data_IF_673560063476
#
_entry.id   IF_673560063476
#
_cell.length_a   1.000
_cell.length_b   1.000
_cell.length_c   1.000
_cell.angle_alpha   90.00
_cell.angle_beta   90.00
_cell.angle_gamma   90.00
#
_symmetry.space_group_name_H-M   'P 1'
#
loop_
_entity.id
_entity.type
_entity.pdbx_description
1 polymer ?
2 non-polymer ?
3 water ?
#
# COMPACT_ATOMS: atom_id res chain seq x y z
N UNK A 11 12.22 -29.44 13.11
CA UNK A 11 13.16 -28.96 14.13
C UNK A 11 13.00 -27.48 14.47
N UNK A 12 12.99 -27.18 15.76
CA UNK A 12 12.72 -25.84 16.26
C UNK A 12 13.96 -24.95 16.16
N UNK A 13 13.79 -23.74 15.62
CA UNK A 13 14.91 -22.80 15.48
C UNK A 13 14.73 -21.57 16.34
N UNK A 14 15.23 -21.64 17.58
CA UNK A 14 15.09 -20.54 18.54
C UNK A 14 16.42 -19.86 18.83
N UNK A 15 16.34 -18.57 19.14
CA UNK A 15 17.51 -17.76 19.41
C UNK A 15 17.46 -17.22 20.84
N UNK A 16 16.24 -17.14 21.37
CA UNK A 16 15.98 -16.48 22.63
C UNK A 16 16.23 -17.38 23.85
N UNK A 17 17.17 -16.95 24.68
CA UNK A 17 17.43 -17.56 25.98
C UNK A 17 17.90 -16.47 26.92
N UNK A 18 17.84 -16.71 28.22
CA UNK A 18 18.30 -15.73 29.19
C UNK A 18 19.79 -15.89 29.44
N UNK A 19 20.59 -15.17 28.67
CA UNK A 19 22.04 -15.22 28.80
C UNK A 19 22.53 -13.97 29.54
N UNK A 20 21.62 -13.02 29.73
CA UNK A 20 21.96 -11.71 30.26
C UNK A 20 22.11 -11.71 31.78
N UNK A 21 22.99 -10.84 32.26
CA UNK A 21 23.19 -10.62 33.69
C UNK A 21 23.70 -9.20 33.91
N UNK A 22 23.22 -8.56 34.97
CA UNK A 22 23.73 -7.25 35.33
C UNK A 22 24.54 -7.36 36.61
N UNK A 23 25.80 -6.96 36.55
CA UNK A 23 26.73 -7.10 37.67
C UNK A 23 26.64 -5.93 38.65
N UNK A 24 26.81 -4.73 38.13
CA UNK A 24 26.71 -3.53 38.95
C UNK A 24 25.26 -3.14 39.17
N UNK A 25 25.02 -1.86 39.46
CA UNK A 25 23.65 -1.40 39.64
C UNK A 25 23.23 -0.40 38.57
N UNK A 26 21.96 -0.03 38.61
CA UNK A 26 21.36 0.76 37.54
C UNK A 26 21.35 2.26 37.86
N UNK A 27 21.87 3.07 36.94
CA UNK A 27 21.72 4.51 37.05
C UNK A 27 20.32 4.88 36.60
N UNK A 28 19.54 5.44 37.52
CA UNK A 28 18.18 5.85 37.22
C UNK A 28 18.20 7.16 36.43
N UNK A 29 17.18 7.36 35.61
CA UNK A 29 17.16 8.46 34.66
C UNK A 29 15.73 8.96 34.46
N UNK A 30 15.55 10.27 34.51
CA UNK A 30 14.23 10.85 34.32
C UNK A 30 13.97 11.16 32.86
N UNK A 31 12.76 10.86 32.41
CA UNK A 31 12.36 11.23 31.06
C UNK A 31 12.22 12.73 30.97
N UNK A 32 12.79 13.31 29.91
CA UNK A 32 12.64 14.74 29.66
C UNK A 32 11.18 15.08 29.42
N UNK A 33 10.87 16.37 29.50
CA UNK A 33 9.50 16.84 29.37
C UNK A 33 8.87 16.45 28.02
N UNK A 34 9.57 16.70 26.93
CA UNK A 34 8.99 16.42 25.62
C UNK A 34 8.85 14.92 25.37
N UNK A 35 9.87 14.13 25.73
CA UNK A 35 9.82 12.69 25.47
C UNK A 35 8.77 11.98 26.34
N UNK A 36 8.61 12.41 27.59
CA UNK A 36 7.63 11.82 28.48
C UNK A 36 6.21 12.06 27.95
N UNK A 37 5.97 13.28 27.49
CA UNK A 37 4.69 13.65 26.89
C UNK A 37 4.31 12.70 25.76
N UNK A 38 5.03 12.77 24.65
CA UNK A 38 4.79 11.90 23.50
C UNK A 38 4.79 10.42 23.87
N UNK A 39 5.56 10.05 24.89
CA UNK A 39 5.53 8.68 25.39
C UNK A 39 4.13 8.34 25.87
N UNK A 40 3.57 9.22 26.71
CA UNK A 40 2.21 9.02 27.22
C UNK A 40 1.19 9.00 26.08
N UNK A 41 1.35 9.92 25.12
CA UNK A 41 0.37 10.03 24.04
C UNK A 41 0.41 8.79 23.13
N UNK A 42 1.58 8.18 22.97
CA UNK A 42 1.68 6.93 22.22
C UNK A 42 1.04 5.83 23.05
N UNK A 43 1.27 5.90 24.36
CA UNK A 43 0.79 4.90 25.30
C UNK A 43 -0.73 4.87 25.44
N UNK A 44 -1.42 5.95 25.07
CA UNK A 44 -2.87 5.96 25.22
C UNK A 44 -3.66 6.87 24.27
N UNK A 45 -3.04 7.37 23.20
CA UNK A 45 -3.75 8.31 22.33
C UNK A 45 -3.19 8.43 20.91
N UNK A 46 -2.52 7.39 20.42
CA UNK A 46 -1.92 7.44 19.08
C UNK A 46 -2.46 6.36 18.15
N UNK A 47 -2.52 5.13 18.64
CA UNK A 47 -3.06 4.03 17.85
C UNK A 47 -4.43 3.65 18.40
N UNK A 48 -5.28 3.06 17.56
CA UNK A 48 -6.60 2.63 17.98
C UNK A 48 -6.54 1.19 18.51
N UNK A 49 -5.86 0.32 17.78
CA UNK A 49 -5.74 -1.06 18.18
C UNK A 49 -4.47 -1.35 18.99
N UNK A 50 -4.66 -2.12 20.05
CA UNK A 50 -3.61 -2.62 20.92
C UNK A 50 -2.48 -3.30 20.17
N UNK A 51 -2.87 -4.07 19.17
CA UNK A 51 -2.04 -5.12 18.60
C UNK A 51 -0.97 -4.65 17.62
N UNK A 52 -0.81 -3.35 17.48
CA UNK A 52 0.13 -2.84 16.49
C UNK A 52 1.52 -2.61 17.09
N UNK A 53 1.66 -2.88 18.38
CA UNK A 53 2.98 -2.78 19.02
C UNK A 53 3.91 -3.84 18.44
N UNK A 54 3.38 -5.04 18.22
CA UNK A 54 4.11 -6.11 17.56
C UNK A 54 4.60 -5.64 16.20
N UNK A 55 3.68 -5.03 15.45
CA UNK A 55 3.95 -4.46 14.13
C UNK A 55 5.12 -3.47 14.15
N UNK A 56 5.03 -2.45 14.99
CA UNK A 56 6.06 -1.41 15.05
C UNK A 56 7.40 -1.95 15.53
N UNK A 57 7.38 -2.84 16.52
CA UNK A 57 8.62 -3.44 17.01
C UNK A 57 9.30 -4.25 15.90
N UNK A 58 8.52 -5.07 15.20
CA UNK A 58 9.04 -5.82 14.05
C UNK A 58 9.63 -4.86 13.01
N UNK A 59 8.95 -3.73 12.79
CA UNK A 59 9.46 -2.71 11.88
C UNK A 59 10.86 -2.24 12.28
N UNK A 60 11.01 -1.85 13.54
CA UNK A 60 12.30 -1.42 14.06
C UNK A 60 13.38 -2.50 13.93
N UNK A 61 13.01 -3.75 14.24
CA UNK A 61 13.93 -4.86 14.07
C UNK A 61 14.39 -4.99 12.62
N UNK A 62 13.44 -4.79 11.70
CA UNK A 62 13.70 -4.86 10.27
C UNK A 62 14.71 -3.82 9.84
N UNK A 63 14.50 -2.57 10.27
CA UNK A 63 15.43 -1.50 9.91
C UNK A 63 16.81 -1.70 10.55
N UNK A 64 16.83 -2.19 11.79
CA UNK A 64 18.10 -2.51 12.44
C UNK A 64 18.89 -3.55 11.65
N UNK A 65 18.22 -4.64 11.28
CA UNK A 65 18.84 -5.68 10.47
C UNK A 65 19.28 -5.13 9.11
N UNK A 66 18.50 -4.23 8.55
CA UNK A 66 18.82 -3.66 7.24
C UNK A 66 20.08 -2.80 7.32
N UNK A 67 20.25 -2.06 8.40
CA UNK A 67 21.44 -1.25 8.53
C UNK A 67 22.67 -2.10 8.85
N UNK A 68 22.49 -3.14 9.67
CA UNK A 68 23.58 -4.08 9.89
C UNK A 68 24.05 -4.69 8.58
N UNK A 69 23.09 -5.10 7.77
CA UNK A 69 23.39 -5.71 6.48
C UNK A 69 24.09 -4.73 5.54
N UNK A 70 23.49 -3.55 5.36
CA UNK A 70 24.08 -2.52 4.52
C UNK A 70 25.53 -2.23 4.91
N UNK A 71 25.75 -2.10 6.21
CA UNK A 71 27.08 -1.84 6.75
C UNK A 71 28.07 -2.97 6.44
N UNK A 72 27.70 -4.20 6.78
CA UNK A 72 28.57 -5.35 6.57
C UNK A 72 28.89 -5.59 5.10
N UNK A 73 27.90 -5.40 4.23
CA UNK A 73 28.10 -5.59 2.79
C UNK A 73 28.95 -4.44 2.24
N UNK A 74 28.80 -3.24 2.81
CA UNK A 74 29.60 -2.10 2.42
C UNK A 74 31.07 -2.28 2.77
N UNK A 75 31.32 -2.85 3.95
CA UNK A 75 32.68 -3.18 4.36
C UNK A 75 33.17 -4.42 3.62
N UNK A 76 32.23 -5.21 3.12
CA UNK A 76 32.58 -6.44 2.42
C UNK A 76 32.91 -7.57 3.36
N UNK A 77 32.29 -7.56 4.53
CA UNK A 77 32.46 -8.63 5.51
C UNK A 77 31.30 -9.60 5.42
N UNK A 78 31.51 -10.83 5.89
CA UNK A 78 30.49 -11.87 5.84
C UNK A 78 29.20 -11.46 6.56
N UNK A 79 28.09 -12.07 6.19
CA UNK A 79 26.82 -11.80 6.85
C UNK A 79 26.51 -12.88 7.88
N UNK A 80 26.04 -12.47 9.08
CA UNK A 80 25.63 -13.40 10.11
C UNK A 80 24.18 -13.76 9.95
N UNK A 81 23.61 -14.52 10.88
CA UNK A 81 22.16 -14.71 10.88
C UNK A 81 21.48 -13.37 11.08
N UNK A 82 20.68 -12.96 10.11
CA UNK A 82 19.88 -11.75 10.24
C UNK A 82 18.42 -12.15 10.36
N UNK A 83 17.96 -12.30 11.59
CA UNK A 83 16.64 -12.88 11.87
C UNK A 83 15.90 -12.09 12.94
N UNK A 84 14.57 -12.11 12.85
CA UNK A 84 13.72 -11.55 13.89
C UNK A 84 13.02 -12.70 14.62
N UNK A 85 13.17 -12.76 15.94
CA UNK A 85 12.56 -13.83 16.71
C UNK A 85 11.55 -13.30 17.71
N UNK A 86 10.38 -13.92 17.73
CA UNK A 86 9.37 -13.60 18.73
C UNK A 86 9.13 -14.80 19.63
N UNK A 87 8.83 -14.54 20.90
CA UNK A 87 8.53 -15.60 21.85
C UNK A 87 7.40 -15.16 22.75
N UNK A 88 6.50 -16.09 23.07
CA UNK A 88 5.45 -15.81 24.04
C UNK A 88 5.66 -16.66 25.27
N UNK A 89 5.45 -16.08 26.45
CA UNK A 89 5.50 -16.84 27.70
C UNK A 89 4.23 -16.62 28.49
N UNK A 90 3.39 -17.64 28.58
CA UNK A 90 2.11 -17.51 29.26
C UNK A 90 2.27 -17.39 30.78
N UNK A 91 3.05 -18.30 31.36
CA UNK A 91 3.22 -18.35 32.81
C UNK A 91 3.83 -17.06 33.35
N UNK A 92 4.94 -16.63 32.76
CA UNK A 92 5.62 -15.41 33.20
C UNK A 92 4.96 -14.17 32.59
N UNK A 93 3.96 -14.39 31.75
CA UNK A 93 3.16 -13.32 31.19
C UNK A 93 3.94 -12.30 30.36
N UNK A 94 4.78 -12.78 29.45
CA UNK A 94 5.62 -11.90 28.65
C UNK A 94 5.51 -12.15 27.15
N UNK A 95 5.94 -11.16 26.36
CA UNK A 95 6.20 -11.36 24.94
C UNK A 95 7.55 -10.72 24.61
N UNK A 96 8.43 -11.50 23.99
CA UNK A 96 9.79 -11.04 23.73
C UNK A 96 10.04 -10.93 22.22
N UNK A 97 10.69 -9.86 21.79
CA UNK A 97 11.12 -9.74 20.40
C UNK A 97 12.61 -9.39 20.33
N UNK A 98 13.37 -10.28 19.70
CA UNK A 98 14.82 -10.12 19.59
C UNK A 98 15.22 -10.03 18.13
N UNK A 99 16.24 -9.23 17.84
CA UNK A 99 16.76 -9.14 16.48
C UNK A 99 18.27 -9.13 16.51
N UNK A 100 18.87 -9.81 15.53
CA UNK A 100 20.33 -9.90 15.42
C UNK A 100 20.86 -8.76 14.59
N UNK A 101 20.14 -7.64 14.57
CA UNK A 101 20.51 -6.51 13.74
C UNK A 101 21.64 -5.67 14.30
N UNK A 102 21.74 -4.44 13.81
CA UNK A 102 22.64 -3.47 14.42
C UNK A 102 22.03 -3.16 15.78
N UNK A 103 22.85 -2.73 16.72
CA UNK A 103 22.33 -2.52 18.07
C UNK A 103 22.17 -1.05 18.40
N UNK A 104 22.22 -0.74 19.69
CA UNK A 104 22.21 0.64 20.14
C UNK A 104 23.40 0.88 21.07
N UNK A 105 24.07 2.01 20.87
CA UNK A 105 25.14 2.40 21.77
C UNK A 105 24.52 2.87 23.09
N UNK A 106 25.37 3.17 24.06
CA UNK A 106 24.89 3.71 25.33
C UNK A 106 24.30 5.11 25.08
N UNK A 107 24.96 5.86 24.21
CA UNK A 107 24.55 7.21 23.86
C UNK A 107 23.12 7.23 23.30
N UNK A 108 22.81 6.25 22.46
CA UNK A 108 21.50 6.13 21.84
C UNK A 108 20.45 5.72 22.87
N UNK A 109 20.75 4.70 23.66
CA UNK A 109 19.83 4.22 24.70
C UNK A 109 19.49 5.34 25.69
N UNK A 110 20.49 6.13 26.06
CA UNK A 110 20.29 7.27 26.96
C UNK A 110 19.48 8.36 26.29
N UNK A 111 19.84 8.72 25.07
CA UNK A 111 19.07 9.71 24.30
C UNK A 111 17.69 9.17 23.97
N UNK A 112 17.65 8.28 22.98
CA UNK A 112 16.41 7.71 22.49
C UNK A 112 15.66 6.95 23.58
N UNK A 142 10.50 5.02 13.70
CA UNK A 142 11.77 5.66 13.35
C UNK A 142 12.28 6.72 14.37
N UNK A 143 12.34 6.39 15.66
CA UNK A 143 12.01 5.07 16.21
C UNK A 143 10.92 5.09 17.26
N UNK A 144 10.08 6.12 17.24
CA UNK A 144 9.03 6.31 18.24
C UNK A 144 8.13 5.10 18.46
N UNK A 145 7.92 4.31 17.42
CA UNK A 145 7.13 3.09 17.48
C UNK A 145 7.37 2.23 18.72
N UNK A 146 8.61 2.18 19.18
CA UNK A 146 8.96 1.42 20.38
C UNK A 146 8.05 1.70 21.56
N UNK A 147 7.72 2.97 21.79
CA UNK A 147 6.96 3.34 22.97
C UNK A 147 5.53 2.78 22.92
N UNK A 148 5.11 2.31 21.75
CA UNK A 148 3.82 1.64 21.62
C UNK A 148 3.75 0.45 22.57
N UNK A 149 4.92 -0.10 22.91
CA UNK A 149 5.02 -1.18 23.86
C UNK A 149 4.28 -0.90 25.17
N UNK A 150 4.18 0.37 25.55
CA UNK A 150 3.59 0.69 26.85
C UNK A 150 2.06 0.74 26.81
N UNK A 151 1.47 0.54 25.63
CA UNK A 151 0.01 0.44 25.56
C UNK A 151 -0.46 -0.87 26.16
N UNK A 152 0.43 -1.87 26.15
CA UNK A 152 0.09 -3.23 26.56
C UNK A 152 0.94 -3.72 27.73
N UNK A 153 1.99 -2.99 28.05
CA UNK A 153 2.94 -3.43 29.09
C UNK A 153 2.83 -2.65 30.40
N UNK A 154 3.23 -3.31 31.49
CA UNK A 154 3.34 -2.63 32.78
C UNK A 154 4.82 -2.48 33.16
N UNK A 155 5.68 -3.18 32.40
CA UNK A 155 7.12 -3.14 32.59
C UNK A 155 7.82 -3.60 31.32
N UNK A 156 8.84 -2.86 30.91
CA UNK A 156 9.61 -3.17 29.71
C UNK A 156 11.10 -3.31 30.03
N UNK A 157 11.66 -4.43 29.58
CA UNK A 157 13.02 -4.83 29.88
C UNK A 157 13.76 -5.08 28.57
N UNK A 158 14.77 -4.25 28.28
CA UNK A 158 15.44 -4.28 26.99
C UNK A 158 16.95 -4.50 27.14
N UNK A 159 17.49 -5.45 26.39
CA UNK A 159 18.94 -5.63 26.36
C UNK A 159 19.41 -5.32 24.96
N UNK A 160 20.48 -4.53 24.83
CA UNK A 160 20.97 -4.19 23.49
C UNK A 160 22.48 -4.06 23.46
N UNK A 161 23.09 -4.60 22.42
CA UNK A 161 24.52 -4.46 22.19
C UNK A 161 24.77 -4.05 20.76
N UNK A 162 25.46 -2.93 20.59
CA UNK A 162 25.76 -2.40 19.26
C UNK A 162 26.60 -3.38 18.45
N UNK A 163 26.54 -3.25 17.12
CA UNK A 163 27.31 -4.12 16.23
C UNK A 163 28.75 -3.65 16.10
N UNK A 164 29.00 -2.39 16.43
CA UNK A 164 30.34 -1.82 16.41
C UNK A 164 31.30 -2.70 17.22
N UNK A 165 32.52 -2.90 16.69
CA UNK A 165 33.50 -3.81 17.31
C UNK A 165 33.86 -3.43 18.75
N UNK A 166 33.99 -4.42 19.61
CA UNK A 166 34.30 -4.18 21.02
C UNK A 166 33.23 -3.34 21.70
N UNK A 167 31.97 -3.68 21.46
CA UNK A 167 30.85 -2.96 22.07
C UNK A 167 30.38 -3.65 23.33
N UNK A 168 29.80 -2.87 24.24
CA UNK A 168 29.28 -3.39 25.48
C UNK A 168 27.75 -3.50 25.44
N UNK A 169 27.21 -4.57 26.02
CA UNK A 169 25.77 -4.72 26.10
C UNK A 169 25.21 -3.91 27.24
N UNK A 170 23.95 -3.49 27.11
CA UNK A 170 23.33 -2.70 28.16
C UNK A 170 21.91 -3.14 28.45
N UNK A 171 21.52 -3.01 29.71
CA UNK A 171 20.14 -3.21 30.14
C UNK A 171 19.44 -1.87 30.25
N UNK A 172 18.15 -1.88 29.93
CA UNK A 172 17.31 -0.69 29.94
C UNK A 172 15.95 -1.09 30.51
N UNK A 173 15.56 -0.49 31.62
CA UNK A 173 14.31 -0.87 32.28
C UNK A 173 13.36 0.31 32.37
N UNK A 174 12.05 0.08 32.20
CA UNK A 174 11.09 1.16 32.46
C UNK A 174 9.71 0.62 32.79
N UNK A 175 8.90 1.42 33.47
CA UNK A 175 7.56 1.01 33.86
C UNK A 175 6.49 1.93 33.30
N UNK A 176 6.89 2.80 32.38
CA UNK A 176 5.96 3.73 31.78
C UNK A 176 5.95 5.07 32.51
N UNK A 177 6.58 5.13 33.67
CA UNK A 177 6.70 6.37 34.41
C UNK A 177 7.65 7.32 33.69
N UNK A 178 8.09 8.36 34.38
CA UNK A 178 9.07 9.26 33.79
C UNK A 178 10.49 8.77 34.00
N UNK A 179 10.64 7.57 34.56
CA UNK A 179 11.96 7.07 34.94
C UNK A 179 12.31 5.73 34.33
N UNK A 180 13.45 5.69 33.64
CA UNK A 180 14.04 4.42 33.20
C UNK A 180 15.38 4.17 33.88
N UNK A 181 15.67 2.91 34.19
CA UNK A 181 16.98 2.54 34.73
C UNK A 181 17.89 2.11 33.58
N UNK A 182 19.18 2.35 33.72
CA UNK A 182 20.11 1.86 32.71
C UNK A 182 21.27 1.16 33.41
N UNK A 183 21.83 0.15 32.76
CA UNK A 183 22.96 -0.59 33.32
C UNK A 183 23.82 -1.18 32.23
N UNK A 184 25.07 -1.51 32.56
CA UNK A 184 25.87 -2.32 31.66
C UNK A 184 25.58 -3.78 31.96
N UNK A 185 25.27 -4.54 30.91
CA UNK A 185 24.97 -5.97 31.08
C UNK A 185 25.97 -6.84 30.35
N UNK A 186 25.89 -8.13 30.58
CA UNK A 186 26.73 -9.11 29.89
C UNK A 186 25.91 -10.36 29.56
N UNK A 187 26.25 -11.02 28.46
CA UNK A 187 25.40 -12.07 27.94
C UNK A 187 24.39 -11.48 26.98
N UNK A 188 24.70 -10.28 26.48
CA UNK A 188 23.86 -9.60 25.51
C UNK A 188 24.42 -9.81 24.11
N UNK A 189 23.68 -10.56 23.30
CA UNK A 189 24.06 -10.79 21.91
C UNK A 189 23.94 -9.50 21.10
N UNK A 190 24.75 -9.36 20.06
CA UNK A 190 24.63 -8.23 19.14
C UNK A 190 23.20 -8.13 18.63
N UNK A 191 22.65 -6.92 18.63
CA UNK A 191 21.26 -6.72 18.27
C UNK A 191 20.44 -6.37 19.48
N UNK A 192 19.13 -6.26 19.32
CA UNK A 192 18.29 -5.77 20.41
C UNK A 192 17.32 -6.83 20.90
N UNK A 193 17.19 -6.97 22.22
CA UNK A 193 16.20 -7.88 22.79
C UNK A 193 15.23 -7.10 23.66
N UNK A 194 13.94 -7.20 23.34
CA UNK A 194 12.92 -6.46 24.06
C UNK A 194 11.93 -7.40 24.74
N UNK A 195 11.90 -7.37 26.06
CA UNK A 195 10.98 -8.21 26.83
C UNK A 195 9.85 -7.35 27.37
N UNK A 196 8.63 -7.66 26.95
CA UNK A 196 7.44 -6.96 27.39
C UNK A 196 6.69 -7.76 28.44
N UNK A 197 6.59 -7.17 29.63
CA UNK A 197 5.77 -7.73 30.70
C UNK A 197 4.37 -7.13 30.58
N UNK A 198 3.38 -7.99 30.34
CA UNK A 198 2.05 -7.53 29.95
C UNK A 198 1.17 -7.10 31.13
N UNK A 199 0.37 -6.04 30.92
CA UNK A 199 -0.63 -5.61 31.89
C UNK A 199 -1.60 -6.77 32.16
N UNK A 200 -2.17 -6.81 33.35
CA UNK A 200 -3.00 -7.93 33.80
C UNK A 200 -4.22 -8.22 32.90
N UNK A 201 -4.59 -7.26 32.05
CA UNK A 201 -5.68 -7.48 31.09
C UNK A 201 -5.18 -7.62 29.64
N UNK A 202 -3.97 -7.14 29.37
CA UNK A 202 -3.36 -7.25 28.05
C UNK A 202 -2.75 -8.61 27.81
N UNK A 203 -3.02 -9.55 28.71
CA UNK A 203 -2.36 -10.86 28.71
C UNK A 203 -2.51 -11.67 27.44
N UNK A 204 -3.49 -11.33 26.60
CA UNK A 204 -3.78 -12.10 25.39
C UNK A 204 -2.55 -12.24 24.49
N UNK A 205 -1.71 -11.22 24.45
CA UNK A 205 -0.53 -11.24 23.59
C UNK A 205 0.59 -12.10 24.18
N UNK A 206 0.24 -12.96 25.13
CA UNK A 206 1.16 -13.98 25.64
C UNK A 206 0.71 -15.34 25.14
N UNK A 207 -0.23 -15.35 24.19
CA UNK A 207 -0.70 -16.57 23.57
C UNK A 207 -0.16 -16.69 22.15
N UNK A 208 0.36 -17.88 21.81
CA UNK A 208 0.98 -18.12 20.51
C UNK A 208 0.00 -17.89 19.36
N UNK A 209 -1.25 -18.26 19.58
CA UNK A 209 -2.29 -18.10 18.56
C UNK A 209 -2.50 -16.64 18.15
N UNK A 210 -2.97 -15.83 19.10
CA UNK A 210 -3.22 -14.41 18.89
C UNK A 210 -2.04 -13.69 18.22
N UNK A 211 -0.85 -13.90 18.77
CA UNK A 211 0.36 -13.28 18.23
C UNK A 211 0.61 -13.75 16.80
N UNK A 212 0.43 -15.04 16.53
CA UNK A 212 0.55 -15.56 15.17
C UNK A 212 -0.40 -14.83 14.23
N UNK A 213 -1.63 -14.62 14.67
CA UNK A 213 -2.63 -13.93 13.85
C UNK A 213 -2.22 -12.48 13.57
N UNK A 214 -1.75 -11.78 14.60
CA UNK A 214 -1.29 -10.40 14.43
C UNK A 214 -0.11 -10.30 13.47
N UNK A 215 0.86 -11.21 13.64
CA UNK A 215 2.05 -11.28 12.79
C UNK A 215 1.68 -11.55 11.33
N UNK A 216 0.85 -12.58 11.12
CA UNK A 216 0.42 -12.93 9.76
C UNK A 216 -0.41 -11.82 9.14
N UNK A 217 -1.07 -11.02 9.98
CA UNK A 217 -1.89 -9.94 9.45
C UNK A 217 -1.06 -8.72 9.05
N UNK A 218 -0.10 -8.33 9.88
CA UNK A 218 0.62 -7.08 9.68
C UNK A 218 2.01 -7.22 9.04
N UNK A 219 2.68 -8.36 9.27
CA UNK A 219 4.09 -8.47 8.89
C UNK A 219 4.39 -9.67 8.01
N UNK A 220 3.54 -9.94 7.03
CA UNK A 220 3.73 -11.08 6.14
C UNK A 220 4.70 -10.78 5.01
N UNK A 221 5.23 -9.56 4.99
CA UNK A 221 6.14 -9.15 3.92
C UNK A 221 7.43 -8.55 4.47
N UNK A 222 7.65 -8.69 5.78
CA UNK A 222 8.88 -8.22 6.42
C UNK A 222 10.10 -8.85 5.74
N UNK A 223 11.13 -8.05 5.51
CA UNK A 223 12.24 -8.44 4.63
C UNK A 223 13.34 -9.28 5.30
N UNK A 224 13.16 -9.63 6.56
CA UNK A 224 14.08 -10.54 7.21
C UNK A 224 13.31 -11.70 7.84
N UNK A 225 13.92 -12.90 7.86
CA UNK A 225 13.27 -14.09 8.43
C UNK A 225 12.67 -13.84 9.80
N UNK A 226 11.43 -14.27 10.01
CA UNK A 226 10.76 -14.00 11.26
C UNK A 226 10.27 -15.30 11.89
N UNK A 227 10.61 -15.50 13.14
CA UNK A 227 10.29 -16.74 13.83
C UNK A 227 9.44 -16.48 15.07
N UNK A 228 8.40 -17.29 15.26
CA UNK A 228 7.53 -17.18 16.43
C UNK A 228 7.57 -18.50 17.20
N UNK A 229 8.23 -18.48 18.35
CA UNK A 229 8.46 -19.66 19.17
C UNK A 229 9.16 -20.77 18.38
N UNK A 230 10.04 -20.38 17.45
CA UNK A 230 10.79 -21.34 16.66
C UNK A 230 10.26 -21.58 15.27
N UNK A 231 8.99 -21.26 15.04
CA UNK A 231 8.35 -21.50 13.75
C UNK A 231 8.41 -20.28 12.83
N UNK A 232 8.78 -20.52 11.57
CA UNK A 232 8.81 -19.49 10.56
C UNK A 232 7.39 -18.99 10.25
N UNK A 233 7.26 -17.72 9.89
CA UNK A 233 5.95 -17.10 9.71
C UNK A 233 5.80 -16.49 8.32
N UNK A 234 6.57 -15.44 8.07
CA UNK A 234 6.55 -14.74 6.79
C UNK A 234 7.16 -15.56 5.67
N UNK A 235 6.44 -15.63 4.54
CA UNK A 235 6.93 -16.33 3.36
C UNK A 235 6.72 -15.47 2.12
N UNK A 236 6.02 -14.35 2.28
CA UNK A 236 5.67 -13.51 1.14
C UNK A 236 6.67 -12.37 0.94
N UNK A 237 6.85 -12.00 -0.33
CA UNK A 237 7.84 -11.01 -0.73
C UNK A 237 7.16 -9.74 -1.24
N UNK A 238 7.41 -8.63 -0.55
CA UNK A 238 6.88 -7.35 -0.99
C UNK A 238 7.45 -6.96 -2.35
N UNK A 239 6.93 -7.57 -3.40
CA UNK A 239 7.44 -7.38 -4.76
C UNK A 239 7.20 -5.97 -5.29
N UNK A 240 6.36 -5.21 -4.60
CA UNK A 240 6.10 -3.84 -5.00
C UNK A 240 7.27 -2.93 -4.67
N UNK A 241 8.18 -3.41 -3.83
CA UNK A 241 9.40 -2.68 -3.52
C UNK A 241 10.51 -3.01 -4.51
N UNK A 242 10.37 -4.15 -5.19
CA UNK A 242 11.32 -4.55 -6.23
C UNK A 242 11.33 -3.55 -7.39
N UNK A 243 12.35 -3.64 -8.22
CA UNK A 243 12.46 -2.80 -9.41
C UNK A 243 11.61 -3.42 -10.52
N UNK A 244 10.61 -2.66 -11.00
CA UNK A 244 9.57 -3.08 -11.97
C UNK A 244 10.04 -4.06 -13.05
N UNK A 245 11.31 -3.92 -13.47
CA UNK A 245 11.90 -4.80 -14.47
C UNK A 245 12.23 -6.17 -13.91
N UNK A 246 12.46 -6.23 -12.59
CA UNK A 246 12.95 -7.45 -11.94
C UNK A 246 11.82 -8.38 -11.50
N UNK A 247 10.58 -7.94 -11.68
CA UNK A 247 9.43 -8.79 -11.36
C UNK A 247 8.91 -9.42 -12.63
N UNK A 248 8.55 -10.71 -12.56
CA UNK A 248 7.97 -11.39 -13.71
C UNK A 248 6.64 -12.06 -13.38
N UNK A 249 5.84 -12.22 -14.43
CA UNK A 249 4.43 -12.62 -14.35
C UNK A 249 4.03 -13.64 -13.28
N UNK A 250 4.87 -14.62 -12.99
CA UNK A 250 4.50 -15.64 -12.01
C UNK A 250 4.39 -15.00 -10.62
N UNK A 251 5.30 -14.07 -10.34
CA UNK A 251 5.26 -13.31 -9.09
C UNK A 251 4.02 -12.44 -9.03
N UNK A 252 3.72 -11.75 -10.13
CA UNK A 252 2.56 -10.88 -10.18
C UNK A 252 1.26 -11.64 -10.02
N UNK A 253 1.20 -12.85 -10.61
CA UNK A 253 0.02 -13.69 -10.51
C UNK A 253 -0.13 -14.18 -9.09
N UNK A 254 0.97 -14.63 -8.49
CA UNK A 254 0.98 -15.02 -7.08
C UNK A 254 0.43 -13.90 -6.17
N UNK A 255 1.07 -12.74 -6.22
CA UNK A 255 0.65 -11.62 -5.39
C UNK A 255 -0.78 -11.18 -5.68
N UNK A 256 -1.19 -11.26 -6.95
CA UNK A 256 -2.55 -10.92 -7.35
C UNK A 256 -3.53 -11.85 -6.66
N UNK A 257 -3.31 -13.16 -6.79
CA UNK A 257 -4.18 -14.12 -6.13
C UNK A 257 -4.13 -13.98 -4.61
N UNK A 258 -3.09 -13.35 -4.08
CA UNK A 258 -3.07 -13.05 -2.65
C UNK A 258 -3.97 -11.85 -2.29
N UNK A 259 -3.69 -10.68 -2.87
CA UNK A 259 -4.42 -9.47 -2.47
C UNK A 259 -5.80 -9.30 -3.12
N UNK A 260 -6.12 -10.16 -4.08
CA UNK A 260 -7.45 -10.14 -4.66
C UNK A 260 -8.28 -11.30 -4.11
N UNK A 261 -7.62 -12.20 -3.40
CA UNK A 261 -8.24 -13.42 -2.90
C UNK A 261 -8.89 -14.17 -4.06
N UNK A 262 -8.19 -14.18 -5.20
CA UNK A 262 -8.73 -14.70 -6.46
C UNK A 262 -7.99 -15.92 -6.94
N UNK A 263 -8.49 -16.52 -8.03
CA UNK A 263 -7.86 -17.70 -8.60
C UNK A 263 -7.59 -17.52 -10.09
N UNK A 264 -7.85 -16.31 -10.59
CA UNK A 264 -7.59 -16.00 -12.00
C UNK A 264 -6.29 -15.20 -12.15
N UNK A 265 -6.12 -14.58 -13.31
CA UNK A 265 -4.94 -13.76 -13.58
C UNK A 265 -5.34 -12.31 -13.77
N UNK A 266 -4.37 -11.40 -13.58
CA UNK A 266 -4.64 -10.00 -13.93
C UNK A 266 -4.56 -9.76 -15.44
N UNK A 267 -5.57 -9.14 -16.01
CA UNK A 267 -5.53 -8.75 -17.41
C UNK A 267 -4.68 -7.48 -17.55
N UNK A 268 -4.52 -6.76 -16.44
CA UNK A 268 -3.69 -5.57 -16.45
C UNK A 268 -2.83 -5.46 -15.19
N UNK A 269 -1.59 -5.02 -15.37
CA UNK A 269 -0.67 -4.77 -14.26
C UNK A 269 0.04 -3.43 -14.41
N UNK A 270 -0.11 -2.57 -13.41
CA UNK A 270 0.65 -1.34 -13.34
C UNK A 270 1.56 -1.39 -12.12
N UNK A 271 2.86 -1.17 -12.34
CA UNK A 271 3.81 -1.11 -11.23
C UNK A 271 4.32 0.31 -11.11
N UNK A 272 3.76 1.07 -10.15
CA UNK A 272 4.01 2.50 -10.07
C UNK A 272 4.94 2.85 -8.91
N UNK A 273 6.11 3.38 -9.23
CA UNK A 273 7.04 3.88 -8.22
C UNK A 273 7.37 5.35 -8.47
N UNK A 274 7.30 6.16 -7.42
CA UNK A 274 7.70 7.56 -7.51
C UNK A 274 8.26 8.06 -6.18
N UNK A 275 9.40 8.72 -6.22
CA UNK A 275 9.90 9.43 -5.04
C UNK A 275 9.52 10.91 -5.16
N UNK A 276 9.10 11.32 -6.36
CA UNK A 276 9.06 12.73 -6.70
C UNK A 276 8.02 13.56 -5.90
N UNK A 277 6.72 13.59 -6.31
CA UNK A 277 5.98 14.50 -5.45
C UNK A 277 5.61 13.85 -4.12
N UNK A 278 5.54 12.53 -4.10
CA UNK A 278 5.22 11.79 -2.88
C UNK A 278 5.75 10.36 -3.01
N UNK A 279 6.17 9.76 -1.91
CA UNK A 279 6.72 8.40 -1.93
C UNK A 279 5.64 7.34 -2.18
N UNK A 280 5.70 6.71 -3.35
CA UNK A 280 4.69 5.73 -3.75
C UNK A 280 5.32 4.46 -4.34
N UNK A 281 4.96 3.32 -3.73
CA UNK A 281 5.35 1.99 -4.19
C UNK A 281 4.09 1.14 -4.33
N UNK A 282 3.51 1.10 -5.53
CA UNK A 282 2.20 0.48 -5.69
C UNK A 282 2.14 -0.51 -6.85
N UNK A 283 1.25 -1.50 -6.72
CA UNK A 283 0.92 -2.39 -7.81
C UNK A 283 -0.58 -2.48 -7.97
N UNK A 284 -1.06 -2.30 -9.20
CA UNK A 284 -2.49 -2.36 -9.48
C UNK A 284 -2.79 -3.42 -10.52
N UNK A 285 -3.82 -4.22 -10.24
CA UNK A 285 -4.22 -5.31 -11.12
C UNK A 285 -5.66 -5.11 -11.61
N UNK A 286 -5.89 -5.46 -12.87
CA UNK A 286 -7.24 -5.56 -13.40
C UNK A 286 -7.45 -7.02 -13.80
N UNK A 287 -8.38 -7.70 -13.11
CA UNK A 287 -8.71 -9.13 -13.25
C UNK A 287 -9.12 -9.52 -14.66
N UNK A 288 -8.86 -10.77 -15.03
CA UNK A 288 -9.40 -11.33 -16.26
C UNK A 288 -10.91 -11.48 -16.12
N UNK A 289 -11.34 -11.81 -14.91
CA UNK A 289 -12.74 -11.97 -14.56
C UNK A 289 -13.50 -10.66 -14.72
N UNK A 290 -14.83 -10.74 -14.81
CA UNK A 290 -15.68 -9.57 -14.82
C UNK A 290 -16.36 -9.46 -13.45
N UNK A 291 -16.74 -8.23 -13.05
CA UNK A 291 -17.40 -8.09 -11.75
C UNK A 291 -18.85 -8.57 -11.78
N UNK A 303 -10.17 -5.26 -1.15
CA UNK A 303 -9.75 -4.42 -2.28
C UNK A 303 -8.28 -4.08 -2.20
N UNK A 304 -7.93 -2.84 -2.54
CA UNK A 304 -6.56 -2.37 -2.47
C UNK A 304 -6.09 -2.27 -1.02
N UNK A 305 -4.93 -2.86 -0.73
CA UNK A 305 -4.37 -2.81 0.61
C UNK A 305 -3.43 -1.62 0.78
N UNK A 306 -3.50 -0.98 1.94
CA UNK A 306 -2.58 0.12 2.23
C UNK A 306 -1.47 -0.37 3.15
N UNK A 307 -0.25 -0.40 2.61
CA UNK A 307 0.93 -0.69 3.40
C UNK A 307 1.78 0.57 3.52
N UNK A 308 2.71 0.56 4.45
CA UNK A 308 3.74 1.59 4.54
C UNK A 308 4.99 0.93 5.06
N UNK A 309 6.10 1.15 4.36
CA UNK A 309 7.38 0.53 4.71
C UNK A 309 7.21 -0.98 4.87
N UNK A 310 6.52 -1.59 3.90
CA UNK A 310 6.25 -3.03 3.87
C UNK A 310 5.49 -3.57 5.07
N UNK A 311 4.84 -2.71 5.84
CA UNK A 311 4.00 -3.24 6.91
C UNK A 311 2.56 -2.74 6.75
N UNK A 312 1.61 -3.65 7.00
CA UNK A 312 0.20 -3.36 6.77
C UNK A 312 -0.33 -2.23 7.64
N UNK A 313 -1.19 -1.41 7.04
CA UNK A 313 -1.89 -0.36 7.75
C UNK A 313 -3.40 -0.54 7.56
N UNK A 314 -3.81 -0.72 6.30
CA UNK A 314 -5.23 -0.88 5.98
C UNK A 314 -5.44 -1.92 4.87
N UNK A 315 -6.19 -2.97 5.21
CA UNK A 315 -6.49 -4.07 4.28
C UNK A 315 -7.46 -3.64 3.19
N UNK A 316 -8.66 -3.23 3.61
CA UNK A 316 -9.65 -2.69 2.70
C UNK A 316 -9.53 -1.18 2.65
N UNK A 317 -8.31 -0.72 2.42
CA UNK A 317 -8.03 0.70 2.27
C UNK A 317 -8.91 1.31 1.18
N UNK A 318 -10.08 1.79 1.60
CA UNK A 318 -11.14 2.22 0.69
C UNK A 318 -10.82 3.54 -0.03
N UNK A 319 -10.68 4.60 0.74
CA UNK A 319 -10.60 5.96 0.19
C UNK A 319 -9.22 6.32 -0.39
N UNK A 320 -8.46 5.31 -0.80
CA UNK A 320 -7.13 5.53 -1.39
C UNK A 320 -7.28 5.80 -2.88
N UNK A 321 -8.39 5.32 -3.43
CA UNK A 321 -8.72 5.50 -4.83
C UNK A 321 -10.11 6.10 -4.97
N UNK A 322 -10.37 6.74 -6.12
CA UNK A 322 -11.75 7.15 -6.42
C UNK A 322 -12.69 5.94 -6.38
N UNK A 323 -13.95 6.17 -6.04
CA UNK A 323 -14.93 5.10 -5.93
C UNK A 323 -15.13 4.37 -7.26
N UNK A 324 -14.82 5.03 -8.37
CA UNK A 324 -15.00 4.42 -9.68
C UNK A 324 -13.82 3.52 -10.06
N UNK A 325 -12.76 3.54 -9.27
CA UNK A 325 -11.61 2.69 -9.49
C UNK A 325 -11.58 1.53 -8.51
N UNK A 326 -12.69 1.32 -7.79
CA UNK A 326 -12.77 0.30 -6.74
C UNK A 326 -12.73 -1.12 -7.30
N UNK A 327 -12.69 -1.23 -8.63
CA UNK A 327 -12.57 -2.53 -9.28
C UNK A 327 -11.10 -2.95 -9.36
N UNK A 328 -10.20 -1.98 -9.24
CA UNK A 328 -8.77 -2.25 -9.22
C UNK A 328 -8.39 -3.08 -7.98
N UNK A 329 -7.48 -4.03 -8.15
CA UNK A 329 -6.95 -4.77 -7.00
C UNK A 329 -5.49 -4.43 -6.76
N UNK A 330 -4.95 -4.78 -5.60
CA UNK A 330 -3.52 -4.60 -5.38
C UNK A 330 -3.08 -3.91 -4.10
N UNK A 331 -1.98 -3.17 -4.19
CA UNK A 331 -1.36 -2.60 -3.00
C UNK A 331 -0.79 -1.20 -3.25
N UNK A 332 -0.87 -0.34 -2.23
CA UNK A 332 -0.19 0.94 -2.26
C UNK A 332 0.65 1.12 -0.99
N UNK A 333 1.94 1.37 -1.18
CA UNK A 333 2.88 1.53 -0.06
C UNK A 333 3.44 2.95 -0.06
N UNK A 334 3.24 3.69 1.03
CA UNK A 334 3.71 5.06 1.12
C UNK A 334 4.10 5.42 2.55
N UNK A 335 5.26 6.03 2.72
CA UNK A 335 5.79 6.39 4.04
C UNK A 335 4.90 7.38 4.80
N UNK A 336 4.00 8.01 4.05
CA UNK A 336 3.33 9.23 4.49
C UNK A 336 2.01 8.97 5.20
N UNK A 337 1.81 7.74 5.67
CA UNK A 337 0.55 7.34 6.26
C UNK A 337 0.73 7.12 7.76
N UNK A 338 -0.14 7.75 8.57
CA UNK A 338 -0.14 7.57 10.04
C UNK A 338 -0.31 6.11 10.45
N UNK A 349 -8.05 8.96 6.38
CA UNK A 349 -9.48 9.23 6.52
C UNK A 349 -9.74 10.71 6.82
N UNK A 350 -8.71 11.52 6.62
CA UNK A 350 -8.83 12.97 6.78
C UNK A 350 -8.17 13.66 5.58
N UNK A 351 -6.89 13.37 5.35
CA UNK A 351 -6.25 13.69 4.09
C UNK A 351 -5.41 12.52 3.61
N UNK A 352 -6.00 11.70 2.76
CA UNK A 352 -5.27 10.74 1.96
C UNK A 352 -5.51 11.18 0.52
N UNK A 353 -5.87 12.46 0.37
CA UNK A 353 -6.43 12.97 -0.89
C UNK A 353 -5.41 13.14 -2.01
N UNK A 354 -4.34 13.92 -1.78
CA UNK A 354 -3.38 14.18 -2.85
C UNK A 354 -2.73 12.87 -3.33
N UNK A 355 -2.81 11.85 -2.48
CA UNK A 355 -2.45 10.49 -2.86
C UNK A 355 -3.46 9.96 -3.89
N UNK A 356 -4.74 9.99 -3.53
CA UNK A 356 -5.83 9.52 -4.38
C UNK A 356 -5.86 10.22 -5.75
N UNK A 357 -5.53 11.51 -5.75
CA UNK A 357 -5.56 12.31 -6.97
C UNK A 357 -4.47 11.89 -7.97
N UNK A 358 -3.24 11.69 -7.48
CA UNK A 358 -2.14 11.33 -8.35
C UNK A 358 -2.21 9.85 -8.74
N UNK A 359 -2.78 9.03 -7.86
CA UNK A 359 -3.06 7.65 -8.23
C UNK A 359 -4.10 7.61 -9.34
N UNK A 360 -5.09 8.50 -9.26
CA UNK A 360 -6.11 8.60 -10.28
C UNK A 360 -5.52 9.06 -11.61
N UNK A 361 -4.72 10.13 -11.56
CA UNK A 361 -4.07 10.67 -12.76
C UNK A 361 -3.21 9.59 -13.42
N UNK A 362 -2.31 8.99 -12.65
CA UNK A 362 -1.44 7.93 -13.14
C UNK A 362 -2.21 6.77 -13.75
N UNK A 363 -3.23 6.28 -13.04
CA UNK A 363 -4.02 5.15 -13.52
C UNK A 363 -4.76 5.45 -14.83
N UNK A 364 -5.39 6.63 -14.88
CA UNK A 364 -6.06 7.08 -16.10
C UNK A 364 -5.06 7.08 -17.26
N UNK A 365 -3.90 7.70 -17.03
CA UNK A 365 -2.86 7.72 -18.06
C UNK A 365 -2.47 6.30 -18.47
N UNK A 366 -2.44 5.39 -17.51
CA UNK A 366 -2.09 3.99 -17.78
C UNK A 366 -3.10 3.35 -18.73
N UNK A 367 -4.39 3.53 -18.45
CA UNK A 367 -5.42 2.94 -19.29
C UNK A 367 -5.41 3.58 -20.69
N UNK A 368 -5.01 4.85 -20.77
CA UNK A 368 -4.85 5.49 -22.08
C UNK A 368 -3.68 4.88 -22.87
N UNK A 369 -2.53 4.74 -22.21
CA UNK A 369 -1.35 4.11 -22.79
C UNK A 369 -1.71 2.72 -23.32
N UNK A 370 -2.39 1.95 -22.50
CA UNK A 370 -2.87 0.63 -22.87
C UNK A 370 -3.83 0.67 -24.04
N UNK A 371 -4.65 1.72 -24.09
CA UNK A 371 -5.53 1.93 -25.24
C UNK A 371 -4.70 2.02 -26.51
N UNK A 372 -3.67 2.85 -26.49
CA UNK A 372 -2.86 3.06 -27.67
C UNK A 372 -2.03 1.84 -28.07
N UNK A 373 -1.58 1.02 -27.13
CA UNK A 373 -0.70 -0.08 -27.54
C UNK A 373 -1.43 -1.41 -27.81
N UNK A 374 -2.62 -1.60 -27.22
CA UNK A 374 -3.50 -2.71 -27.62
C UNK A 374 -4.96 -2.26 -27.58
N UNK A 375 -5.66 -2.38 -28.70
CA UNK A 375 -6.97 -1.76 -28.88
C UNK A 375 -8.14 -2.72 -28.63
N UNK A 376 -8.03 -3.96 -29.05
CA UNK A 376 -9.09 -4.95 -28.83
C UNK A 376 -9.12 -5.38 -27.37
N UNK A 377 -7.94 -5.49 -26.77
CA UNK A 377 -7.82 -5.81 -25.36
C UNK A 377 -8.47 -4.70 -24.53
N UNK A 378 -8.15 -3.45 -24.87
CA UNK A 378 -8.75 -2.32 -24.18
C UNK A 378 -10.23 -2.22 -24.51
N UNK A 379 -10.62 -2.77 -25.65
CA UNK A 379 -12.03 -2.78 -26.02
C UNK A 379 -12.79 -3.67 -25.05
N UNK A 380 -12.31 -4.90 -24.89
CA UNK A 380 -12.90 -5.83 -23.96
C UNK A 380 -12.88 -5.25 -22.54
N UNK A 381 -11.80 -4.56 -22.19
CA UNK A 381 -11.74 -3.89 -20.90
C UNK A 381 -12.84 -2.86 -20.75
N UNK A 382 -13.10 -2.10 -21.82
CA UNK A 382 -14.13 -1.07 -21.77
C UNK A 382 -15.51 -1.69 -21.69
N UNK A 383 -15.69 -2.86 -22.28
CA UNK A 383 -16.97 -3.54 -22.22
C UNK A 383 -17.23 -4.03 -20.80
N UNK A 384 -16.19 -4.57 -20.18
CA UNK A 384 -16.34 -5.19 -18.87
C UNK A 384 -16.33 -4.19 -17.72
N UNK A 385 -15.67 -3.05 -17.89
CA UNK A 385 -15.51 -2.09 -16.78
C UNK A 385 -15.90 -0.66 -17.12
N UNK A 386 -16.42 -0.42 -18.33
CA UNK A 386 -16.87 0.91 -18.73
C UNK A 386 -17.98 1.45 -17.85
N UNK A 387 -18.64 0.54 -17.12
CA UNK A 387 -19.65 0.89 -16.13
C UNK A 387 -19.07 1.83 -15.08
N UNK A 388 -17.95 1.43 -14.48
CA UNK A 388 -17.31 2.21 -13.44
C UNK A 388 -16.84 3.55 -13.96
N UNK A 389 -16.45 3.59 -15.23
CA UNK A 389 -15.93 4.81 -15.84
C UNK A 389 -17.06 5.81 -16.10
N UNK A 390 -18.17 5.32 -16.64
CA UNK A 390 -19.37 6.15 -16.79
C UNK A 390 -19.84 6.69 -15.44
N UNK A 391 -20.03 5.78 -14.49
CA UNK A 391 -20.41 6.13 -13.12
C UNK A 391 -19.51 7.22 -12.54
N UNK A 392 -18.20 7.03 -12.66
CA UNK A 392 -17.23 7.97 -12.16
C UNK A 392 -17.31 9.33 -12.85
N UNK A 393 -17.58 9.31 -14.16
CA UNK A 393 -17.77 10.55 -14.90
C UNK A 393 -18.97 11.33 -14.36
N UNK A 394 -20.11 10.65 -14.23
CA UNK A 394 -21.32 11.28 -13.68
C UNK A 394 -21.12 11.75 -12.24
N UNK A 395 -20.32 11.01 -11.47
CA UNK A 395 -20.15 11.27 -10.04
C UNK A 395 -19.17 12.41 -9.74
N UNK A 396 -18.32 12.73 -10.71
CA UNK A 396 -17.24 13.71 -10.50
C UNK A 396 -17.76 15.13 -10.26
N UNK A 397 -16.84 16.09 -10.21
CA UNK A 397 -17.19 17.48 -9.97
C UNK A 397 -16.62 18.40 -11.05
N UNK A 398 -15.32 18.66 -10.97
CA UNK A 398 -14.66 19.53 -11.93
C UNK A 398 -14.71 18.93 -13.34
N UNK A 399 -14.92 19.79 -14.32
CA UNK A 399 -15.05 19.37 -15.71
C UNK A 399 -13.85 18.56 -16.20
N UNK A 400 -12.64 19.02 -15.89
CA UNK A 400 -11.44 18.35 -16.39
C UNK A 400 -11.24 16.96 -15.77
N UNK A 401 -11.82 16.71 -14.60
CA UNK A 401 -11.85 15.37 -14.05
C UNK A 401 -12.72 14.48 -14.95
N UNK A 402 -13.94 14.95 -15.20
CA UNK A 402 -14.90 14.26 -16.02
C UNK A 402 -14.33 13.95 -17.40
N UNK A 403 -13.53 14.88 -17.91
CA UNK A 403 -12.93 14.72 -19.23
C UNK A 403 -11.71 13.80 -19.17
N UNK A 404 -10.98 13.84 -18.06
CA UNK A 404 -9.89 12.90 -17.82
C UNK A 404 -10.40 11.47 -17.90
N UNK A 405 -11.45 11.18 -17.14
CA UNK A 405 -12.06 9.85 -17.16
C UNK A 405 -12.71 9.60 -18.53
N UNK A 406 -13.27 10.64 -19.13
CA UNK A 406 -13.91 10.52 -20.44
C UNK A 406 -12.92 10.11 -21.52
N UNK A 407 -11.63 10.38 -21.28
CA UNK A 407 -10.57 9.95 -22.18
C UNK A 407 -10.44 8.43 -22.22
N UNK A 408 -11.15 7.75 -21.32
CA UNK A 408 -11.10 6.29 -21.26
C UNK A 408 -12.27 5.67 -22.04
N UNK A 409 -13.19 6.50 -22.51
CA UNK A 409 -14.39 6.01 -23.21
C UNK A 409 -14.13 5.59 -24.65
N UNK A 410 -14.85 4.56 -25.11
CA UNK A 410 -14.75 4.08 -26.48
C UNK A 410 -16.13 3.87 -27.11
N UNK A 411 -16.33 4.42 -28.31
CA UNK A 411 -17.59 4.23 -29.03
C UNK A 411 -17.35 4.10 -30.52
N UNK A 412 -18.35 3.59 -31.25
CA UNK A 412 -18.26 3.46 -32.70
C UNK A 412 -18.39 4.82 -33.38
N UNK A 413 -18.13 4.85 -34.68
CA UNK A 413 -18.19 6.09 -35.45
C UNK A 413 -18.60 5.86 -36.89
N UNK A 414 -19.06 6.92 -37.54
CA UNK A 414 -19.43 6.89 -38.95
C UNK A 414 -18.27 6.44 -39.83
N UNK A 415 -17.08 6.96 -39.55
CA UNK A 415 -15.91 6.73 -40.38
C UNK A 415 -15.25 5.38 -40.16
N UNK A 416 -15.52 4.78 -39.00
CA UNK A 416 -14.91 3.49 -38.67
C UNK A 416 -15.87 2.35 -38.96
N UNK A 417 -15.33 1.20 -39.42
CA UNK A 417 -16.14 0.00 -39.64
C UNK A 417 -16.82 -0.46 -38.33
N UNK A 418 -17.91 -1.22 -38.46
CA UNK A 418 -18.69 -1.62 -37.29
C UNK A 418 -17.87 -2.49 -36.34
N UNK A 419 -17.63 -1.98 -35.13
CA UNK A 419 -16.81 -2.67 -34.15
C UNK A 419 -15.60 -1.85 -33.77
N UNK A 420 -15.06 -1.14 -34.76
CA UNK A 420 -13.93 -0.23 -34.54
C UNK A 420 -14.35 0.90 -33.62
N UNK A 421 -13.47 1.27 -32.68
CA UNK A 421 -13.81 2.26 -31.68
C UNK A 421 -12.81 3.41 -31.62
N UNK A 422 -13.25 4.56 -31.12
CA UNK A 422 -12.38 5.70 -30.85
C UNK A 422 -12.77 6.39 -29.56
N UNK A 423 -11.94 7.31 -29.09
CA UNK A 423 -12.30 8.14 -27.95
C UNK A 423 -12.59 9.56 -28.43
N UNK A 424 -13.15 10.37 -27.54
CA UNK A 424 -13.47 11.75 -27.84
C UNK A 424 -12.25 12.51 -28.34
N UNK A 425 -11.12 12.32 -27.66
CA UNK A 425 -9.88 13.00 -27.99
C UNK A 425 -9.33 12.65 -29.38
N UNK A 426 -9.51 11.40 -29.81
CA UNK A 426 -8.92 10.95 -31.07
C UNK A 426 -9.49 11.64 -32.30
N UNK A 427 -10.41 10.98 -33.00
CA UNK A 427 -10.80 11.46 -34.33
C UNK A 427 -11.53 12.80 -34.34
N UNK A 428 -11.45 13.52 -33.22
CA UNK A 428 -11.54 14.97 -33.26
C UNK A 428 -10.23 15.47 -33.87
N UNK A 429 -9.97 15.03 -35.10
CA UNK A 429 -8.68 15.19 -35.78
C UNK A 429 -8.86 15.36 -37.28
N UNK A 430 -9.93 14.77 -37.81
CA UNK A 430 -10.42 15.16 -39.13
C UNK A 430 -11.32 16.35 -38.92
N UNK A 431 -11.73 16.52 -37.66
CA UNK A 431 -12.64 17.57 -37.29
C UNK A 431 -12.02 18.93 -37.54
N UNK A 432 -12.55 19.64 -38.52
CA UNK A 432 -12.02 20.92 -38.93
C UNK A 432 -12.36 22.00 -37.89
N UNK A 433 -11.40 22.90 -37.66
CA UNK A 433 -11.50 23.90 -36.61
C UNK A 433 -12.78 24.73 -36.70
N UNK A 434 -13.24 25.18 -35.53
CA UNK A 434 -14.47 25.96 -35.45
C UNK A 434 -14.32 27.17 -34.55
N UNK A 436 -14.99 22.57 -33.52
CA UNK A 436 -16.33 23.12 -33.60
C UNK A 436 -17.25 22.51 -32.53
N UNK A 437 -17.81 21.34 -32.83
CA UNK A 437 -18.71 20.63 -31.92
C UNK A 437 -18.59 19.12 -32.07
N UNK A 438 -19.02 18.37 -31.06
CA UNK A 438 -19.05 16.91 -31.15
C UNK A 438 -20.49 16.43 -31.19
N UNK A 439 -20.87 15.76 -32.28
CA UNK A 439 -22.23 15.25 -32.40
C UNK A 439 -22.23 13.74 -32.24
N UNK A 440 -23.32 13.22 -31.66
CA UNK A 440 -23.48 11.79 -31.51
C UNK A 440 -24.91 11.38 -31.84
N UNK A 441 -25.15 10.08 -31.86
CA UNK A 441 -26.47 9.51 -32.09
C UNK A 441 -26.49 8.21 -31.35
N UNK A 442 -27.20 8.14 -30.24
CA UNK A 442 -26.92 7.04 -29.35
C UNK A 442 -28.13 6.11 -29.42
N UNK A 443 -28.21 5.45 -30.58
CA UNK A 443 -29.37 4.73 -31.12
C UNK A 443 -29.63 3.37 -30.46
N UNK A 444 -30.29 2.43 -31.17
CA UNK A 444 -30.16 1.04 -30.68
C UNK A 444 -29.24 0.14 -31.51
N UNK A 445 -28.87 0.55 -32.72
CA UNK A 445 -28.10 -0.31 -33.63
C UNK A 445 -27.23 0.46 -34.63
N UNK A 446 -26.17 -0.18 -35.12
CA UNK A 446 -25.30 0.41 -36.13
C UNK A 446 -26.05 0.60 -37.45
N UNK A 447 -26.73 -0.45 -37.91
CA UNK A 447 -27.63 -0.36 -39.05
C UNK A 447 -28.61 0.78 -38.88
N UNK A 448 -29.37 0.70 -37.79
CA UNK A 448 -30.45 1.66 -37.51
C UNK A 448 -29.94 3.08 -37.35
N UNK A 449 -28.65 3.24 -37.11
CA UNK A 449 -28.04 4.55 -36.97
C UNK A 449 -27.33 4.95 -38.26
N UNK A 450 -26.72 3.97 -38.92
CA UNK A 450 -26.19 4.23 -40.25
C UNK A 450 -27.34 4.66 -41.19
N UNK A 451 -28.57 4.12 -41.06
CA UNK A 451 -29.55 4.66 -42.00
C UNK A 451 -30.62 5.38 -41.20
N UNK A 452 -30.18 6.25 -40.28
CA UNK A 452 -31.11 7.10 -39.55
C UNK A 452 -31.11 8.51 -40.12
N UNK A 453 -32.31 9.02 -40.46
CA UNK A 453 -32.55 10.37 -41.00
C UNK A 453 -31.71 11.46 -40.35
N UNK A 454 -31.82 11.59 -39.03
CA UNK A 454 -31.01 12.53 -38.27
C UNK A 454 -29.50 12.40 -38.52
N UNK A 455 -29.06 11.24 -39.01
CA UNK A 455 -27.65 11.05 -39.31
C UNK A 455 -27.27 11.49 -40.72
N UNK A 456 -28.01 11.07 -41.77
CA UNK A 456 -27.64 11.49 -43.12
C UNK A 456 -27.75 13.01 -43.26
N UNK A 457 -28.36 13.65 -42.27
CA UNK A 457 -28.30 15.10 -42.15
C UNK A 457 -26.86 15.55 -41.89
N UNK A 458 -26.01 14.59 -41.53
CA UNK A 458 -24.60 14.86 -41.27
C UNK A 458 -23.67 14.10 -42.24
N UNK A 459 -24.21 13.11 -42.95
CA UNK A 459 -23.44 12.26 -43.84
C UNK A 459 -22.60 13.06 -44.83
N UNK A 460 -23.26 13.92 -45.61
CA UNK A 460 -22.54 14.64 -46.66
C UNK A 460 -22.48 16.13 -46.29
N UNK A 461 -22.73 16.45 -45.03
CA UNK A 461 -22.31 17.76 -44.55
C UNK A 461 -20.91 17.57 -43.97
N UNK A 462 -20.24 16.55 -44.49
CA UNK A 462 -18.87 16.17 -44.14
C UNK A 462 -18.59 16.30 -42.65
N UNK A 463 -19.32 15.55 -41.84
CA UNK A 463 -19.15 15.61 -40.39
C UNK A 463 -19.19 14.20 -39.79
N UNK A 464 -18.53 14.06 -38.64
CA UNK A 464 -18.39 12.76 -38.00
C UNK A 464 -19.42 12.57 -36.89
N UNK A 465 -20.04 11.40 -36.82
CA UNK A 465 -21.05 11.12 -35.80
C UNK A 465 -20.74 9.86 -35.00
N UNK A 466 -20.78 9.99 -33.68
CA UNK A 466 -20.59 8.87 -32.76
C UNK A 466 -21.88 8.07 -32.62
N UNK A 467 -21.75 6.76 -32.39
CA UNK A 467 -22.91 5.90 -32.22
C UNK A 467 -22.92 5.22 -30.84
N UNK A 468 -23.92 5.52 -30.00
CA UNK A 468 -24.14 4.72 -28.79
C UNK A 468 -25.29 3.78 -29.07
N UNK A 469 -25.38 2.68 -28.33
CA UNK A 469 -26.42 1.70 -28.56
C UNK A 469 -27.12 1.36 -27.25
N UNK A 470 -26.69 2.04 -26.19
CA UNK A 470 -27.27 1.86 -24.86
C UNK A 470 -27.56 3.22 -24.23
N UNK A 471 -28.59 3.30 -23.40
CA UNK A 471 -28.99 4.58 -22.83
C UNK A 471 -27.95 5.15 -21.87
N UNK A 472 -27.24 4.29 -21.14
CA UNK A 472 -26.29 4.79 -20.16
C UNK A 472 -25.13 5.53 -20.83
N UNK A 473 -24.75 5.09 -22.03
CA UNK A 473 -23.74 5.79 -22.82
C UNK A 473 -24.19 7.21 -23.14
N UNK A 474 -25.45 7.34 -23.56
CA UNK A 474 -26.01 8.63 -23.96
C UNK A 474 -26.17 9.55 -22.76
N UNK A 475 -26.68 9.01 -21.65
CA UNK A 475 -26.81 9.77 -20.43
C UNK A 475 -25.45 10.31 -19.99
N UNK A 476 -24.45 9.44 -20.02
CA UNK A 476 -23.07 9.82 -19.70
C UNK A 476 -22.61 10.98 -20.59
N UNK A 477 -22.75 10.79 -21.90
CA UNK A 477 -22.35 11.81 -22.88
C UNK A 477 -23.06 13.13 -22.65
N UNK A 478 -24.34 13.06 -22.29
CA UNK A 478 -25.16 14.25 -22.03
C UNK A 478 -24.63 15.00 -20.81
N UNK A 479 -24.43 14.28 -19.72
CA UNK A 479 -23.89 14.88 -18.50
C UNK A 479 -22.53 15.50 -18.76
N UNK A 480 -21.73 14.84 -19.60
CA UNK A 480 -20.42 15.37 -19.96
C UNK A 480 -20.56 16.76 -20.59
N UNK A 481 -21.69 16.99 -21.26
CA UNK A 481 -21.96 18.24 -21.99
C UNK A 481 -20.84 18.62 -22.94
N UNK A 482 -19.72 19.07 -22.37
CA UNK A 482 -18.58 19.48 -23.16
C UNK A 482 -17.33 18.67 -22.82
N UNK A 483 -16.54 18.36 -23.84
CA UNK A 483 -15.24 17.75 -23.65
C UNK A 483 -14.19 18.57 -24.40
N UNK A 484 -13.28 19.17 -23.64
CA UNK A 484 -12.20 20.02 -24.14
C UNK A 484 -12.76 21.36 -24.64
N UNK A 485 -13.45 22.08 -23.75
CA UNK A 485 -14.01 23.42 -24.01
C UNK A 485 -15.12 23.37 -25.07
N UNK A 486 -15.41 22.16 -25.52
CA UNK A 486 -16.07 21.89 -26.78
C UNK A 486 -17.25 20.95 -26.57
N UNK A 487 -18.42 21.32 -27.06
CA UNK A 487 -19.68 20.72 -26.60
C UNK A 487 -20.13 19.46 -27.33
N UNK A 488 -20.91 18.63 -26.63
CA UNK A 488 -21.50 17.43 -27.20
C UNK A 488 -23.01 17.60 -27.34
N UNK A 489 -23.55 17.32 -28.52
CA UNK A 489 -25.00 17.31 -28.67
C UNK A 489 -25.43 16.28 -29.72
N UNK A 490 -26.54 15.60 -29.45
CA UNK A 490 -27.04 14.58 -30.35
C UNK A 490 -27.50 15.18 -31.67
N UNK A 491 -27.45 14.37 -32.74
CA UNK A 491 -27.93 14.80 -34.05
C UNK A 491 -29.46 14.77 -34.11
N UNK A 492 -30.08 14.54 -32.95
CA UNK A 492 -31.54 14.57 -32.82
C UNK A 492 -32.01 15.89 -32.22
N UNK A 493 -31.28 16.96 -32.50
CA UNK A 493 -31.63 18.29 -32.00
C UNK A 493 -30.94 19.38 -32.82
X LIG B 1 16.23 -1.84 17.52
X LIG B 1 18.32 -0.87 17.05
X LIG B 1 15.39 -2.99 17.63
X LIG B 1 17.53 -1.95 17.17
X LIG B 1 17.89 0.37 17.29
X LIG B 1 14.58 1.33 18.24
X LIG B 1 15.71 -0.51 17.77
X LIG B 1 16.58 0.60 17.65
X LIG B 1 14.47 -0.02 18.15
X LIG B 1 15.83 1.72 17.97
X LIG B 1 13.28 2.43 18.71
X LIG B 1 14.25 4.30 22.21
X LIG B 1 13.86 4.11 20.87
X LIG B 1 13.75 2.79 20.38
X LIG B 1 14.03 1.68 21.19
X LIG B 1 13.47 5.81 19.69
X LIG B 1 14.42 1.89 22.54
X LIG B 1 14.53 3.18 23.04
X LIG B 1 14.92 3.07 24.39
X LIG B 1 14.76 1.02 23.60
X LIG B 1 15.04 1.77 24.66
X LIG B 1 16.31 3.10 17.96
X LIG B 1 16.97 3.42 16.59
X LIG B 1 16.33 4.65 15.91
X LIG B 1 18.01 6.60 15.93
X LIG B 1 19.11 7.03 16.93
X LIG B 1 16.75 5.97 16.59
X LIG B 1 21.92 10.86 19.90
X LIG B 1 21.71 9.48 19.99
X LIG B 1 21.06 8.80 18.95
X LIG B 1 20.63 9.50 17.82
X LIG B 1 20.85 10.88 17.74
X LIG B 1 21.49 11.56 18.77
X LIG B 1 22.56 7.72 12.79
X LIG B 1 21.18 7.75 12.60
X LIG B 1 20.32 8.03 13.66
X LIG B 1 20.85 8.30 14.93
X LIG B 1 22.24 8.26 15.12
X LIG B 1 23.10 7.97 14.06
X LIG B 1 19.78 8.67 16.40
X LIG B 1 16.12 11.41 15.48
X LIG B 1 17.06 11.16 14.48
X LIG B 1 18.17 10.35 14.72
X LIG B 1 18.35 9.77 15.98
X LIG B 1 17.40 10.01 16.99
X LIG B 1 16.29 10.84 16.75
#
# INVERSE_FOLDING_TARGET
STQTAEDKEEPLHSIISSTESVQGSTSKHEFQAETKKLLDIVARSLYSEKEVFIRELISNASDALEKLRHKLVSDGQALPEMEIHLQTNAEKGTITIQDTGIGMTQEELVSNLGTIARSGSKAFLDALQNQAEASSKIIGQFGVGFYSAFMVADRVEVYSRSAAPGSLGYQWLSDGSGVFEIAEASGVRTGTKIIIHLKSDCKEFSSEARVRDVVTKYSNFVSFPLYLNGRRMNTLQAIWMMDPKDVREWQHEEFYRYVAQAHDKPRYTLHYKTDAPLNIRSIFYVPDMKPSMFDVSRELGSSVALYSRKVLIQTKATDILPKWLRFIRGVVDSEDIPLNLSRELLQESALIRKLRDVLQQRLIKFFIDQSKKDAEKYAKFFEDYGLFMREGIVTATEQEVKEDIAKLLRYESSALPSGQLTSLSEYASRMRAGTRNIYYLCAPNRHLAEHSPYYEAMKKKDTEVLFCFEQFDELTLLHLREFDKKKLISVETDIVVDHYKE
4KP C1 C2 N1 N2 N3 C3 C4 C5 N4 N5 S1 C6 C7 C8 C9 I1 C10 C11 O1 O2 C12 C13 C14 C15 C16 C17 C18 C19 C20 C21 C22 C23 C24 C25 C26 C27 C28 C29 C30 P1 C31 C32 C33 C34 C35 C36
#
